data_IF_534715079096
#
_entry.id   IF_534715079096
#
_cell.length_a   1.000
_cell.length_b   1.000
_cell.length_c   1.000
_cell.angle_alpha   90.00
_cell.angle_beta   90.00
_cell.angle_gamma   90.00
#
_symmetry.space_group_name_H-M   'P 1'
#
loop_
_entity.id
_entity.type
_entity.pdbx_description
1 polymer ?
#
# COMPACT_ATOMS: atom_id res chain seq x y z
N UNK A 1 -6.07 33.06 -8.43
CA UNK A 1 -5.75 31.89 -7.86
C UNK A 1 -7.09 31.13 -7.78
N UNK A 2 -6.88 30.40 -8.41
CA UNK A 2 -7.86 29.29 -8.67
C UNK A 2 -8.27 28.39 -7.33
N UNK A 3 -9.56 28.16 -7.00
CA UNK A 3 -10.41 28.05 -5.66
C UNK A 3 -10.73 26.88 -5.88
N UNK A 4 -10.06 25.81 -4.89
CA UNK A 4 -10.62 24.23 -4.59
C UNK A 4 -11.02 23.98 -3.62
N UNK A 5 -11.55 22.95 -4.03
CA UNK A 5 -13.09 22.23 -3.33
C UNK A 5 -12.17 20.81 -2.86
N UNK A 6 -12.05 20.96 -1.12
CA UNK A 6 -11.61 19.92 -0.56
C UNK A 6 -12.74 18.94 -0.03
N UNK A 7 -13.03 17.72 -0.77
CA UNK A 7 -14.10 17.17 -0.18
C UNK A 7 -13.71 15.26 0.57
N UNK A 8 -14.76 14.79 1.28
CA UNK A 8 -14.52 13.38 1.67
C UNK A 8 -15.03 12.76 0.65
N UNK A 9 -14.82 11.49 0.17
CA UNK A 9 -15.65 9.95 -0.32
C UNK A 9 -15.76 9.16 1.19
N UNK A 10 -16.55 8.47 1.07
CA UNK A 10 -17.23 7.17 1.87
C UNK A 10 -16.77 6.04 1.24
N UNK A 11 -16.98 5.73 0.07
CA UNK A 11 -16.62 4.87 -0.66
C UNK A 11 -15.93 5.41 -1.93
N UNK A 12 -15.20 4.35 -2.59
CA UNK A 12 -14.88 4.55 -4.02
C UNK A 12 -15.58 4.69 -5.27
N UNK A 13 -16.80 4.06 -4.77
CA UNK A 13 -18.03 4.67 -5.54
C UNK A 13 -18.29 5.63 -5.77
N UNK A 14 -18.04 6.42 -5.05
CA UNK A 14 -19.05 7.90 -4.90
C UNK A 14 -17.75 9.06 -6.20
N UNK A 15 -16.74 8.46 -7.00
CA UNK A 15 -15.98 8.63 -7.26
C UNK A 15 -15.52 8.28 -8.51
N UNK A 16 -15.38 9.13 -9.91
CA UNK A 16 -15.42 8.49 -10.94
C UNK A 16 -13.90 7.91 -11.48
N UNK A 17 -14.15 6.10 -11.63
CA UNK A 17 -12.85 5.55 -11.72
C UNK A 17 -11.70 6.65 -12.68
N UNK A 18 -12.38 7.23 -14.21
CA UNK A 18 -11.06 7.65 -15.28
C UNK A 18 -10.67 8.69 -14.15
N UNK A 19 -11.20 10.07 -13.48
CA UNK A 19 -10.43 10.65 -12.93
C UNK A 19 -9.76 10.62 -11.53
N UNK A 20 -10.06 9.31 -11.24
CA UNK A 20 -9.05 8.92 -9.68
C UNK A 20 -7.95 8.26 -10.38
N UNK A 21 -8.05 7.59 -11.77
CA UNK A 21 -6.66 6.68 -11.91
C UNK A 21 -6.01 7.85 -12.99
N UNK A 22 -6.70 9.03 -12.89
CA UNK A 22 -5.71 10.05 -14.38
C UNK A 22 -4.70 11.18 -13.13
N UNK A 23 -5.33 11.39 -11.58
CA UNK A 23 -4.50 12.00 -11.10
C UNK A 23 -3.76 10.90 -10.12
N UNK A 24 -4.33 9.98 -9.62
CA UNK A 24 -3.20 8.75 -9.06
C UNK A 24 -2.55 8.36 -10.07
N UNK A 25 -2.58 7.84 -11.09
CA UNK A 25 -1.91 6.94 -12.43
C UNK A 25 -2.34 5.70 -12.01
N UNK A 26 -2.05 4.93 -13.70
CA UNK A 26 -2.94 4.21 -13.94
C UNK A 26 -1.45 2.39 -13.46
N UNK A 27 0.06 3.06 -13.77
CA UNK A 27 0.78 2.06 -13.34
C UNK A 27 1.24 0.99 -12.46
N UNK A 28 0.72 2.20 -11.24
CA UNK A 28 0.77 1.07 -10.01
C UNK A 28 -0.92 0.33 -9.77
N UNK A 29 -0.93 -0.90 -10.23
CA UNK A 29 -1.78 -1.71 -10.21
C UNK A 29 -2.97 -1.23 -8.49
N UNK A 30 -1.77 -1.18 -7.37
CA UNK A 30 -3.01 -1.07 -5.87
C UNK A 30 -3.57 0.18 -5.55
N UNK A 31 -3.11 1.38 -6.37
CA UNK A 31 -3.68 2.55 -6.41
C UNK A 31 -4.39 3.01 -7.61
N UNK A 32 -4.66 2.20 -8.56
CA UNK A 32 -6.03 2.18 -8.88
C UNK A 32 -7.19 1.89 -8.54
N UNK A 33 -8.06 2.67 -9.11
CA UNK A 33 -9.50 2.68 -8.51
C UNK A 33 -10.07 1.18 -8.03
N UNK A 34 -9.89 0.39 -8.98
CA UNK A 34 -10.65 -0.60 -9.68
C UNK A 34 -9.90 -1.94 -7.94
N UNK A 35 -8.91 -1.17 -7.85
CA UNK A 35 -8.41 -2.01 -6.75
C UNK A 35 -8.72 -1.69 -5.29
N UNK A 36 -8.99 -0.64 -5.15
CA UNK A 36 -9.74 0.01 -3.48
C UNK A 36 -11.15 -0.30 -4.21
N UNK A 37 -11.36 -0.14 -4.99
CA UNK A 37 -12.94 -0.75 -5.30
C UNK A 37 -13.29 -1.71 -4.51
N UNK A 38 -12.44 -3.09 -5.15
CA UNK A 38 -12.69 -4.24 -5.03
C UNK A 38 -12.20 -4.26 -3.58
N UNK A 39 -11.93 -4.15 -2.75
CA UNK A 39 -11.25 -4.14 -1.41
C UNK A 39 -12.47 -3.70 -0.41
N UNK A 40 -13.52 -2.41 -1.09
CA UNK A 40 -14.43 -1.77 -0.65
C UNK A 40 -15.92 -3.12 -0.78
N UNK A 41 -16.17 -2.75 -2.11
CA UNK A 41 -17.52 -3.69 -2.39
C UNK A 41 -17.07 -5.37 -1.64
N UNK A 42 -15.79 -5.79 -1.53
CA UNK A 42 -15.85 -7.45 -1.22
C UNK A 42 -16.08 -7.16 0.26
N UNK A 43 -16.13 -5.64 1.19
CA UNK A 43 -16.12 -5.50 2.04
C UNK A 43 -14.77 -6.06 3.15
N UNK A 44 -13.70 -6.39 2.10
CA UNK A 44 -12.10 -7.04 2.90
C UNK A 44 -12.04 -5.32 3.58
N UNK A 45 -12.28 -4.27 2.77
CA UNK A 45 -12.00 -3.29 3.41
C UNK A 45 -13.51 -2.22 4.19
N UNK A 46 -13.50 -2.31 5.35
CA UNK A 46 -14.61 -1.89 5.53
C UNK A 46 -14.40 -1.24 7.56
N UNK A 47 -15.86 -0.78 7.49
CA UNK A 47 -15.99 -0.01 9.12
C UNK A 47 -16.24 -1.26 9.88
N UNK A 48 -16.65 -2.69 9.22
CA UNK A 48 -16.07 -3.61 10.25
C UNK A 48 -15.11 -4.32 10.59
N UNK A 49 -14.47 -4.57 9.28
CA UNK A 49 -12.77 -4.86 9.42
C UNK A 49 -12.05 -4.11 10.36
N UNK A 50 -12.21 -2.39 10.59
CA UNK A 50 -11.97 -1.52 11.11
C UNK A 50 -10.43 -0.59 10.08
N UNK A 51 -11.35 -0.56 8.49
CA UNK A 51 -10.90 0.14 7.60
C UNK A 51 -11.94 0.88 7.04
N UNK A 52 -12.61 2.21 7.61
CA UNK A 52 -13.76 2.99 7.22
C UNK A 52 -12.85 3.84 6.10
N UNK A 53 -13.84 3.66 4.62
CA UNK A 53 -12.80 4.86 4.08
C UNK A 53 -13.73 6.31 4.29
N UNK A 54 -12.64 7.37 3.89
CA UNK A 54 -12.55 8.71 3.90
C UNK A 54 -11.58 9.53 3.19
N UNK A 55 -11.99 8.54 1.68
CA UNK A 55 -10.82 9.08 0.64
C UNK A 55 -11.04 10.85 0.58
N UNK A 56 -10.06 11.54 0.71
CA UNK A 56 -9.84 12.86 -0.11
C UNK A 56 -9.76 13.14 -1.14
N UNK A 57 -10.69 14.54 -1.44
CA UNK A 57 -10.62 14.26 -2.88
C UNK A 57 -10.13 16.11 -3.15
N UNK A 58 -9.77 16.64 -4.09
CA UNK A 58 -9.44 17.94 -4.59
C UNK A 58 -10.23 18.35 -5.75
N UNK A 59 -10.83 19.50 -5.71
CA UNK A 59 -11.68 19.93 -7.43
C UNK A 59 -11.65 20.80 -7.27
N UNK A 60 -11.10 21.08 -8.79
CA UNK A 60 -10.90 22.54 -9.39
C UNK A 60 -12.57 23.69 -9.72
N UNK A 61 -12.52 24.51 -8.91
CA UNK A 61 -13.97 25.42 -9.14
C UNK A 61 -13.45 26.04 -10.02
N UNK A 62 -12.51 26.66 -10.38
CA UNK A 62 -11.94 27.91 -10.97
C UNK A 62 -12.65 28.81 -10.67
N UNK A 63 -12.94 30.48 -11.18
CA UNK A 63 -13.15 31.25 -10.72
C UNK A 63 -14.72 31.42 -10.26
N UNK A 64 -15.48 30.16 -10.29
CA UNK A 64 -16.82 30.16 -10.15
C UNK A 64 -17.43 30.18 -8.86
N UNK A 65 -16.54 29.77 -7.57
CA UNK A 65 -17.06 30.34 -6.29
C UNK A 65 -16.98 31.29 -5.86
N UNK A 66 -16.72 32.70 -6.55
CA UNK A 66 -16.81 34.14 -6.56
C UNK A 66 -18.33 34.89 -6.89
N UNK A 67 -18.85 33.80 -7.71
CA UNK A 67 -20.66 34.10 -7.48
C UNK A 67 -21.06 33.10 -6.36
N UNK A 68 -20.51 32.14 -5.68
CA UNK A 68 -21.26 30.94 -4.57
C UNK A 68 -21.53 32.34 -3.07
N UNK A 69 -22.34 32.53 -3.37
CA UNK A 69 -22.89 33.49 -1.78
C UNK A 69 -21.78 32.91 -0.84
N UNK A 70 -21.33 33.90 -0.19
CA UNK A 70 -20.71 33.63 1.25
C UNK A 70 -21.75 33.25 2.48
N UNK A 71 -22.97 32.65 1.65
CA UNK A 71 -23.68 32.42 2.69
C UNK A 71 -23.95 30.60 2.40
N UNK A 72 -22.80 29.80 1.80
CA UNK A 72 -22.81 28.70 1.42
C UNK A 72 -22.28 28.13 2.67
N UNK A 73 -23.49 27.66 3.87
CA UNK A 73 -22.70 27.35 5.30
C UNK A 73 -22.06 25.73 4.57
N UNK A 74 -22.08 25.88 3.93
CA UNK A 74 -21.48 23.91 3.65
C UNK A 74 -19.87 23.84 3.20
N UNK A 75 -19.40 25.37 3.25
CA UNK A 75 -17.98 25.85 2.62
C UNK A 75 -17.31 26.27 3.82
N UNK A 76 -15.98 25.81 3.93
CA UNK A 76 -15.15 26.35 5.18
C UNK A 76 -13.73 26.60 5.10
N UNK A 77 -13.43 28.02 4.52
CA UNK A 77 -11.89 28.15 4.29
C UNK A 77 -10.78 27.78 4.39
N UNK A 78 -10.02 27.19 3.82
CA UNK A 78 -8.54 27.09 4.14
C UNK A 78 -7.83 27.77 3.84
N UNK A 79 -6.24 28.06 4.48
CA UNK A 79 -5.52 28.92 3.79
C UNK A 79 -4.90 28.53 2.50
N UNK A 80 -4.71 29.21 1.63
CA UNK A 80 -3.84 29.30 0.47
C UNK A 80 -5.13 28.97 -0.37
N UNK A 81 -6.26 29.19 -0.89
CA UNK A 81 -7.42 29.93 -1.20
C UNK A 81 -7.98 28.74 -1.50
N UNK A 82 -8.03 27.73 -0.75
CA UNK A 82 -8.55 26.47 -0.73
C UNK A 82 -10.22 26.42 0.37
N UNK A 83 -11.04 25.47 0.23
CA UNK A 83 -12.10 25.24 0.75
C UNK A 83 -12.48 23.68 1.52
N UNK A 84 -12.96 23.56 2.37
CA UNK A 84 -13.06 21.84 3.10
C UNK A 84 -14.84 22.06 2.95
N UNK A 85 -15.47 21.21 2.14
CA UNK A 85 -16.71 20.83 2.36
C UNK A 85 -17.09 19.81 3.36
N UNK A 86 -18.27 20.29 3.71
CA UNK A 86 -19.26 19.22 4.49
C UNK A 86 -19.81 18.34 3.50
N UNK A 87 -20.16 18.75 2.61
CA UNK A 87 -20.58 17.72 1.76
C UNK A 87 -19.50 16.56 1.12
N UNK A 88 -19.91 15.71 0.49
CA UNK A 88 -19.45 14.54 0.27
C UNK A 88 -19.05 14.63 -0.90
N UNK A 89 -18.02 13.99 -1.81
CA UNK A 89 -16.95 14.08 -2.97
C UNK A 89 -18.18 14.10 -4.38
N UNK A 90 -18.77 13.42 -4.02
CA UNK A 90 -19.51 12.93 -4.92
C UNK A 90 -20.68 14.17 -5.45
N UNK A 91 -21.22 15.21 -4.70
CA UNK A 91 -21.39 16.82 -4.82
C UNK A 91 -20.50 17.33 -5.77
N UNK A 92 -19.72 17.08 -5.93
CA UNK A 92 -18.67 18.13 -6.60
C UNK A 92 -18.15 17.22 -7.89
N UNK A 93 -18.69 16.42 -8.22
CA UNK A 93 -18.30 15.45 -9.71
C UNK A 93 -18.30 16.40 -11.27
N UNK A 94 -19.58 17.24 -10.74
CA UNK A 94 -19.22 18.31 -12.27
C UNK A 94 -17.77 19.26 -12.06
N UNK A 95 -17.07 19.24 -11.22
CA UNK A 95 -15.84 19.89 -10.93
C UNK A 95 -15.05 18.78 -11.51
N UNK A 96 -13.21 19.16 -12.02
CA UNK A 96 -12.38 18.81 -12.40
C UNK A 96 -11.94 18.21 -11.66
N UNK A 97 -11.88 16.58 -11.15
CA UNK A 97 -11.00 15.95 -10.04
C UNK A 97 -9.32 16.21 -10.61
N UNK A 98 -9.06 17.15 -9.20
CA UNK A 98 -7.22 17.34 -9.60
C UNK A 98 -6.37 16.71 -8.82
N UNK A 99 -6.71 16.52 -7.51
CA UNK A 99 -5.91 15.76 -6.83
C UNK A 99 -6.73 14.80 -5.53
N UNK A 100 -6.56 13.46 -5.57
CA UNK A 100 -6.61 11.99 -4.88
C UNK A 100 -5.87 11.81 -3.76
N UNK A 101 -6.45 11.26 -2.30
CA UNK A 101 -5.46 10.74 -1.46
C UNK A 101 -6.33 9.54 -1.15
N UNK A 102 -6.26 8.36 -0.99
CA UNK A 102 -6.74 7.17 -0.46
C UNK A 102 -6.49 6.99 1.08
N UNK A 103 -7.56 7.32 1.73
CA UNK A 103 -7.53 7.88 3.20
C UNK A 103 -8.42 7.09 3.64
N UNK A 104 -8.29 6.46 5.30
CA UNK A 104 -9.06 5.15 5.97
C UNK A 104 -8.97 5.94 7.66
N UNK A 105 -10.34 6.07 8.03
CA UNK A 105 -10.57 6.07 9.22
C UNK A 105 -9.91 4.41 9.77
N UNK A 106 -8.92 4.18 10.47
CA UNK A 106 -8.60 2.83 11.54
C UNK A 106 -9.11 3.01 12.89
N UNK A 107 -10.20 1.62 13.40
CA UNK A 107 -10.12 1.62 14.96
C UNK A 107 -9.32 0.72 15.26
N UNK A 108 -8.03 0.06 14.76
CA UNK A 108 -6.97 -0.91 15.09
C UNK A 108 -6.09 -0.61 13.80
N UNK A 109 -4.39 -1.39 14.11
CA UNK A 109 -3.42 -1.43 13.46
C UNK A 109 -3.20 -2.25 12.41
N UNK A 110 -4.19 -3.68 12.13
CA UNK A 110 -4.17 -4.56 11.97
C UNK A 110 -4.44 -4.10 9.90
N UNK A 111 -3.43 -5.03 9.15
CA UNK A 111 -3.50 -4.96 7.93
C UNK A 111 -2.96 -3.88 7.43
N UNK A 112 -2.03 -2.62 8.26
CA UNK A 112 -1.10 -1.88 7.76
C UNK A 112 0.77 -1.85 7.52
N UNK A 113 0.92 -2.98 7.88
CA UNK A 113 2.42 -3.61 7.97
C UNK A 113 3.72 -2.50 8.47
N UNK A 114 3.47 -1.35 8.69
CA UNK A 114 3.78 -0.57 9.55
C UNK A 114 3.50 -0.35 10.84
N UNK A 115 4.24 -1.01 11.71
CA UNK A 115 3.23 -1.20 13.10
C UNK A 115 4.05 -0.43 14.31
N UNK A 116 2.64 -0.04 14.34
CA UNK A 116 2.77 0.99 15.94
C UNK A 116 2.31 0.86 17.34
N UNK A 117 2.39 -0.84 17.19
CA UNK A 117 2.08 -1.67 18.52
C UNK A 117 2.22 -0.87 19.67
N UNK A 118 3.89 -0.89 19.53
CA UNK A 118 4.15 0.17 21.14
C UNK A 118 3.80 1.36 21.42
N UNK A 119 3.16 2.56 20.23
CA UNK A 119 2.24 3.44 20.21
C UNK A 119 1.19 3.26 21.22
N UNK A 120 0.77 2.67 20.34
CA UNK A 120 -0.69 2.22 20.98
C UNK A 120 -0.88 1.66 22.13
N UNK A 121 0.15 0.89 22.90
CA UNK A 121 0.02 0.36 24.14
C UNK A 121 0.89 1.60 25.48
N UNK A 122 1.65 2.40 24.54
CA UNK A 122 1.70 3.63 25.34
C UNK A 122 0.58 4.84 25.16
N UNK A 123 -0.18 4.66 24.42
CA UNK A 123 -1.50 5.52 24.90
C UNK A 123 -2.35 4.68 26.39
N UNK A 124 -2.83 3.62 25.77
CA UNK A 124 -3.61 3.07 26.48
C UNK A 124 -3.15 2.38 28.26
N UNK A 125 -1.75 2.80 28.47
CA UNK A 125 -1.11 2.71 29.71
C UNK A 125 -0.98 4.31 30.51
N UNK A 126 -1.46 5.19 29.73
CA UNK A 126 -1.69 6.15 30.42
C UNK A 126 -3.17 6.42 30.69
N UNK A 127 -4.24 5.48 30.23
CA UNK A 127 -5.64 6.20 29.61
C UNK A 127 -5.95 6.92 28.64
N UNK A 128 -5.02 6.87 27.69
CA UNK A 128 -5.55 7.80 26.53
C UNK A 128 -5.57 6.62 25.54
N UNK A 129 -7.13 7.12 24.33
CA UNK A 129 -7.68 6.58 23.45
C UNK A 129 -6.30 6.55 21.93
N UNK A 130 -5.48 5.71 21.41
CA UNK A 130 -4.92 6.32 20.32
C UNK A 130 -5.81 5.95 18.56
N UNK A 131 -6.73 5.29 18.85
CA UNK A 131 -8.06 4.83 18.09
C UNK A 131 -9.45 5.90 18.33
N UNK A 132 -9.79 6.30 17.21
CA UNK A 132 -9.79 6.69 15.82
C UNK A 132 -8.04 6.86 15.67
N UNK A 133 -7.68 6.50 14.18
CA UNK A 133 -6.50 7.28 13.50
C UNK A 133 -7.09 7.15 12.28
N UNK A 134 -6.04 8.15 11.81
CA UNK A 134 -6.06 8.22 10.27
C UNK A 134 -5.26 7.37 9.30
N UNK A 135 -5.32 7.07 8.38
CA UNK A 135 -4.39 6.19 7.43
C UNK A 135 -4.20 6.01 6.04
N UNK A 136 -3.31 6.75 5.23
CA UNK A 136 -2.82 6.91 4.04
C UNK A 136 -2.46 6.14 3.46
N UNK A 137 -3.04 4.90 3.70
CA UNK A 137 -2.31 3.55 2.85
C UNK A 137 -3.42 2.45 1.96
N UNK A 138 -2.87 1.98 0.78
CA UNK A 138 -3.64 1.13 0.45
C UNK A 138 -3.99 -0.44 1.58
N UNK A 139 -5.28 -0.62 1.69
CA UNK A 139 -5.39 -1.90 2.96
C UNK A 139 -4.59 -2.98 2.12
N UNK A 140 -3.94 -3.89 3.29
CA UNK A 140 -3.82 -5.52 3.76
C UNK A 140 -2.75 -4.99 2.28
N UNK A 141 -1.79 -4.20 1.99
CA UNK A 141 -0.85 -4.16 0.86
C UNK A 141 0.25 -3.14 1.09
N UNK A 142 1.36 -3.59 1.48
CA UNK A 142 2.76 -3.12 1.45
C UNK A 142 3.03 -2.99 0.67
N UNK A 143 3.08 -1.54 -0.20
CA UNK A 143 3.54 -1.80 -1.61
C UNK A 143 4.11 -0.56 -1.60
N UNK A 144 4.76 0.00 -1.86
CA UNK A 144 5.61 1.54 -1.84
C UNK A 144 4.83 1.92 -3.30
N UNK A 145 3.91 2.89 -2.96
CA UNK A 145 3.26 3.39 -4.22
C UNK A 145 2.87 5.56 -4.14
N UNK A 146 2.49 5.83 -4.70
CA UNK A 146 1.69 7.31 -4.80
C UNK A 146 0.61 7.20 -3.46
N UNK A 147 0.62 8.23 -2.75
CA UNK A 147 0.23 8.29 -1.57
C UNK A 147 -0.93 9.56 -1.54
N UNK A 148 -0.64 10.44 -2.84
CA UNK A 148 -1.17 11.17 -3.14
C UNK A 148 -1.48 11.67 -4.62
N UNK A 149 -2.32 11.41 -4.93
CA UNK A 149 -2.56 11.43 -6.66
C UNK A 149 -2.84 12.98 -7.07
N UNK A 150 -2.05 13.58 -7.77
CA UNK A 150 -2.24 14.69 -8.49
C UNK A 150 -2.37 14.83 -10.02
N UNK A 151 -3.22 15.48 -10.49
CA UNK A 151 -3.55 15.30 -11.92
C UNK A 151 -2.11 15.97 -12.58
N UNK A 152 -1.87 15.31 -13.60
CA UNK A 152 -0.80 15.60 -14.53
C UNK A 152 -0.47 17.15 -15.16
N UNK A 153 -1.81 17.49 -15.74
CA UNK A 153 -2.36 18.89 -16.10
C UNK A 153 -2.30 20.08 -15.07
N UNK A 154 -2.04 19.80 -13.52
CA UNK A 154 -1.78 20.63 -12.66
C UNK A 154 -0.36 20.99 -12.87
N UNK A 155 0.17 22.12 -12.78
CA UNK A 155 1.09 22.92 -12.73
C UNK A 155 2.14 22.60 -11.61
N UNK A 156 3.52 22.70 -11.85
CA UNK A 156 4.46 22.02 -10.41
C UNK A 156 4.26 22.79 -9.58
N UNK A 157 4.29 23.98 -9.67
CA UNK A 157 4.61 25.14 -8.10
C UNK A 157 2.74 24.71 -8.00
N UNK A 158 1.41 24.93 -8.57
CA UNK A 158 0.70 24.70 -7.82
C UNK A 158 0.45 22.87 -7.33
N UNK A 159 1.04 21.90 -7.96
CA UNK A 159 1.38 20.50 -7.22
C UNK A 159 1.17 20.78 -5.74
N UNK A 160 2.52 21.54 -5.32
CA UNK A 160 2.79 21.89 -4.03
C UNK A 160 1.67 22.32 -2.92
N UNK A 161 0.83 23.15 -3.76
CA UNK A 161 0.01 23.76 -2.49
C UNK A 161 -1.13 22.66 -2.84
N UNK A 162 -1.68 22.05 -3.73
CA UNK A 162 -2.22 20.84 -3.43
C UNK A 162 -2.18 19.80 -2.46
N UNK A 163 -0.69 19.67 -2.17
CA UNK A 163 -0.41 18.96 -1.76
C UNK A 163 -0.10 19.57 -0.47
N UNK A 164 0.17 20.40 -0.15
CA UNK A 164 -0.05 21.27 1.11
C UNK A 164 -1.79 21.43 1.45
N UNK A 165 -2.61 21.47 1.21
CA UNK A 165 -3.42 21.71 1.46
C UNK A 165 -4.26 19.94 1.87
N UNK A 166 -3.83 19.19 1.26
CA UNK A 166 -4.08 18.17 1.63
C UNK A 166 -3.90 17.76 3.09
N UNK A 167 -2.56 17.57 3.15
CA UNK A 167 -2.02 17.56 4.59
C UNK A 167 -2.40 18.63 5.72
N UNK A 168 -2.74 19.95 5.38
CA UNK A 168 -3.24 21.00 6.24
C UNK A 168 -4.64 20.68 6.42
N UNK A 169 -5.75 19.94 5.75
CA UNK A 169 -6.70 19.48 5.82
C UNK A 169 -6.65 18.13 7.25
N UNK A 170 -5.48 17.16 6.80
CA UNK A 170 -5.36 16.11 8.14
C UNK A 170 -4.95 16.53 9.22
N UNK A 171 -4.04 17.42 8.92
CA UNK A 171 -3.94 18.58 10.62
C UNK A 171 -4.80 18.70 11.32
N UNK A 172 -5.60 19.59 10.37
CA UNK A 172 -6.36 20.26 11.14
C UNK A 172 -7.80 19.63 12.04
N UNK A 173 -7.46 18.51 11.60
CA UNK A 173 -8.76 17.11 12.37
C UNK A 173 -8.06 16.66 13.41
N UNK A 174 -6.82 16.95 13.67
CA UNK A 174 -6.18 16.37 15.03
C UNK A 174 -6.04 17.73 16.10
N UNK A 175 -6.17 19.09 15.41
CA UNK A 175 -5.63 20.23 16.61
C UNK A 175 -7.66 20.32 16.94
N UNK A 176 -8.67 19.83 16.26
CA UNK A 176 -9.81 20.15 17.02
C UNK A 176 -9.90 19.08 18.00
N UNK A 177 -9.04 18.03 18.22
CA UNK A 177 -8.77 17.21 19.27
C UNK A 177 -8.55 17.50 20.72
N UNK A 178 -7.21 18.53 20.15
CA UNK A 178 -6.15 19.44 21.48
C UNK A 178 -7.41 20.73 22.71
N UNK A 179 -8.02 21.06 21.85
CA UNK A 179 -7.79 22.84 21.80
C UNK A 179 -9.50 22.69 22.71
N UNK A 180 -10.69 21.87 22.68
CA UNK A 180 -12.18 22.88 23.08
C UNK A 180 -12.31 23.25 22.33
N UNK A 181 -11.98 23.87 21.36
CA UNK A 181 -12.11 25.43 20.98
C UNK A 181 -13.39 24.67 19.89
N UNK A 182 -14.21 25.49 19.97
CA UNK A 182 -15.72 24.90 19.25
C UNK A 182 -14.94 25.33 17.19
N UNK A 183 -14.47 24.40 17.39
CA UNK A 183 -14.69 23.97 15.41
C UNK A 183 -15.83 24.35 14.98
N UNK A 184 -16.31 25.58 14.13
CA UNK A 184 -17.42 25.50 13.86
C UNK A 184 -18.44 24.23 13.76
N UNK A 185 -19.22 23.95 14.47
CA UNK A 185 -19.89 22.61 14.32
C UNK A 185 -20.28 21.95 13.31
N UNK A 186 -20.16 22.90 12.34
CA UNK A 186 -20.00 22.10 10.88
C UNK A 186 -18.86 21.28 10.00
N UNK A 187 -17.75 21.20 10.79
CA UNK A 187 -17.19 19.98 10.51
C UNK A 187 -17.17 19.07 11.26
N UNK A 188 -17.41 19.16 12.43
CA UNK A 188 -17.79 18.05 13.36
C UNK A 188 -18.47 17.47 12.96
N UNK A 189 -20.29 17.77 12.99
CA UNK A 189 -21.33 17.25 12.46
C UNK A 189 -21.17 16.51 10.49
N UNK A 190 -19.82 16.46 10.14
CA UNK A 190 -20.20 15.40 8.69
C UNK A 190 -20.85 14.32 8.79
N UNK A 191 -21.76 13.96 8.51
CA UNK A 191 -22.20 12.51 8.10
C UNK A 191 -21.18 11.51 8.37
N UNK A 192 -20.34 10.93 8.99
CA UNK A 192 -19.97 9.93 9.15
C UNK A 192 -18.77 10.39 9.59
N UNK A 193 -17.59 11.52 9.60
CA UNK A 193 -17.05 11.86 11.13
C UNK A 193 -17.41 11.12 12.12
N UNK A 194 -17.02 10.33 13.04
CA UNK A 194 -17.41 9.45 14.08
C UNK A 194 -16.94 10.53 15.08
N UNK A 195 -18.35 10.43 16.38
CA UNK A 195 -17.68 11.92 17.39
C UNK A 195 -16.51 11.67 18.07
N UNK A 196 -15.64 10.80 17.97
CA UNK A 196 -14.23 10.70 18.82
C UNK A 196 -13.17 11.32 17.72
N UNK A 197 -12.54 12.18 18.70
CA UNK A 197 -11.22 12.64 18.32
C UNK A 197 -9.97 11.70 17.72
N UNK A 198 -9.61 12.35 16.35
CA UNK A 198 -8.58 11.85 15.39
C UNK A 198 -7.03 11.46 16.32
N UNK A 199 -6.71 10.72 16.69
CA UNK A 199 -5.65 10.61 17.98
C UNK A 199 -4.29 10.65 17.24
N UNK A 200 -4.32 10.70 15.75
CA UNK A 200 -3.24 11.27 14.17
C UNK A 200 -3.04 10.60 13.59
N UNK A 201 -2.42 10.80 12.30
CA UNK A 201 -2.51 10.42 11.28
C UNK A 201 -1.12 9.77 10.37
N UNK A 202 -1.29 8.71 9.57
CA UNK A 202 -0.23 7.96 8.97
C UNK A 202 0.00 7.76 7.61
N UNK A 203 0.72 8.32 6.72
CA UNK A 203 0.94 8.07 5.23
C UNK A 203 2.13 6.73 5.23
N UNK A 204 1.69 5.67 4.83
CA UNK A 204 2.22 4.36 4.89
C UNK A 204 3.35 4.14 3.18
N UNK A 205 4.16 3.61 3.35
CA UNK A 205 4.80 3.14 1.72
C UNK A 205 4.71 4.35 0.96
N UNK A 206 4.81 5.55 1.38
CA UNK A 206 5.25 6.91 0.33
C UNK A 206 6.59 6.34 -0.45
N UNK A 207 6.55 6.62 -1.63
CA UNK A 207 7.34 6.41 -2.70
C UNK A 207 8.80 7.29 -2.44
N UNK A 208 9.76 7.80 -2.88
CA UNK A 208 10.80 8.34 -2.93
C UNK A 208 10.39 9.89 -3.35
N UNK A 209 9.80 9.29 -4.61
CA UNK A 209 10.02 10.73 -5.58
C UNK A 209 8.55 11.42 -4.57
N UNK A 210 7.91 11.05 -4.04
CA UNK A 210 6.42 11.96 -3.05
C UNK A 210 7.11 12.18 -1.94
N UNK A 211 8.36 11.86 -1.33
CA UNK A 211 9.17 12.53 0.05
C UNK A 211 9.00 14.00 0.25
N UNK A 212 9.39 14.81 -1.09
CA UNK A 212 9.33 15.69 -0.60
C UNK A 212 8.26 16.43 -0.34
N UNK A 213 6.98 15.96 -0.81
CA UNK A 213 5.79 17.16 -0.80
C UNK A 213 5.79 16.59 0.89
N UNK A 214 5.86 15.78 1.25
CA UNK A 214 5.81 15.73 3.38
C UNK A 214 6.23 16.00 3.80
N UNK A 215 7.77 16.16 3.13
CA UNK A 215 8.96 17.07 4.05
C UNK A 215 8.51 18.69 3.48
N UNK A 216 7.82 19.24 2.89
CA UNK A 216 7.48 20.77 2.60
C UNK A 216 6.40 21.17 3.49
N UNK A 217 6.01 19.80 4.17
CA UNK A 217 4.71 20.56 5.37
C UNK A 217 5.10 21.34 6.10
N UNK A 218 4.46 22.73 6.38
CA UNK A 218 4.71 23.62 7.48
C UNK A 218 4.72 22.73 8.64
N UNK A 219 4.26 21.92 9.24
CA UNK A 219 4.52 21.22 10.24
C UNK A 219 5.17 20.09 10.16
N UNK A 220 6.50 19.85 11.27
CA UNK A 220 6.91 18.92 11.26
C UNK A 220 6.52 16.97 11.30
N UNK A 221 6.83 16.43 9.84
CA UNK A 221 6.10 14.95 9.90
C UNK A 221 7.31 14.10 10.65
N UNK A 222 6.92 13.33 11.65
CA UNK A 222 7.98 12.11 11.72
C UNK A 222 8.11 11.16 10.26
N UNK A 223 9.22 11.44 10.06
CA UNK A 223 9.51 10.57 9.05
C UNK A 223 10.32 8.82 9.82
N UNK A 224 9.42 8.09 9.40
CA UNK A 224 9.76 6.59 9.33
C UNK A 224 10.44 5.81 8.83
N UNK A 225 11.77 5.36 8.93
CA UNK A 225 12.24 4.16 7.91
C UNK A 225 11.85 2.67 8.62
N UNK A 226 11.57 2.19 7.50
CA UNK A 226 11.15 0.71 7.48
C UNK A 226 12.18 0.27 6.50
N UNK A 227 12.21 -0.81 6.04
CA UNK A 227 12.81 -1.97 4.85
C UNK A 227 11.82 -3.37 4.29
N UNK A 228 12.31 -3.30 3.56
CA UNK A 228 11.55 -4.83 2.53
C UNK A 228 12.66 -5.24 1.52
N UNK A 229 12.22 -6.18 1.37
CA UNK A 229 13.30 -6.89 0.38
C UNK A 229 13.08 -6.96 -1.06
N UNK A 230 13.25 -6.63 -2.10
CA UNK A 230 13.34 -6.44 -3.17
C UNK A 230 14.10 -7.28 -4.18
N UNK A 231 13.90 -8.00 -5.46
CA UNK A 231 14.85 -8.35 -6.25
C UNK A 231 15.11 -7.36 -7.26
N UNK A 232 16.54 -7.68 -8.14
CA UNK A 232 16.69 -6.59 -9.11
C UNK A 232 17.09 -7.17 -10.35
N UNK A 233 16.56 -7.30 -11.39
CA UNK A 233 17.04 -7.57 -12.73
C UNK A 233 18.24 -6.94 -13.30
N UNK A 234 19.29 -7.85 -13.35
CA UNK A 234 20.80 -6.87 -13.54
C UNK A 234 20.62 -7.51 -15.30
N UNK A 235 20.13 -7.96 -16.23
CA UNK A 235 20.09 -8.26 -17.21
C UNK A 235 20.38 -9.65 -17.81
N UNK A 236 20.10 -10.35 -17.10
CA UNK A 236 19.99 -11.86 -16.53
C UNK A 236 19.77 -12.82 -17.79
N UNK A 237 20.21 -13.24 -18.22
CA UNK A 237 19.76 -14.42 -19.80
C UNK A 237 18.98 -15.54 -19.40
N UNK A 238 19.01 -15.71 -17.99
CA UNK A 238 18.34 -16.97 -17.73
C UNK A 238 18.45 -16.84 -16.31
N UNK A 239 17.81 -18.15 -15.52
CA UNK A 239 17.94 -18.53 -14.05
C UNK A 239 19.67 -19.08 -13.72
N UNK A 240 20.13 -19.83 -14.39
CA UNK A 240 21.42 -19.84 -14.69
C UNK A 240 22.44 -19.16 -14.22
N UNK A 241 22.43 -18.28 -15.16
CA UNK A 241 23.34 -16.44 -14.97
C UNK A 241 22.58 -15.76 -14.08
N UNK A 242 21.79 -15.32 -13.25
CA UNK A 242 21.45 -14.82 -12.02
C UNK A 242 22.04 -15.85 -11.16
N UNK A 243 21.96 -17.28 -10.99
CA UNK A 243 22.85 -17.98 -10.23
C UNK A 243 23.91 -18.40 -10.28
N UNK A 244 25.03 -18.16 -11.26
CA UNK A 244 26.28 -17.69 -12.24
C UNK A 244 27.03 -16.26 -10.78
N UNK A 245 26.11 -15.48 -10.91
CA UNK A 245 26.69 -14.12 -9.76
C UNK A 245 26.75 -14.59 -8.30
N UNK A 246 25.88 -15.49 -7.43
CA UNK A 246 26.25 -16.21 -6.22
C UNK A 246 27.58 -17.07 -6.23
N UNK A 247 27.70 -16.65 -4.44
CA UNK A 247 28.95 -17.44 -4.35
C UNK A 247 28.93 -19.63 -4.36
N UNK A 248 29.99 -19.93 -4.57
CA UNK A 248 29.62 -21.28 -4.44
C UNK A 248 28.88 -22.43 -4.08
N UNK A 249 28.74 -22.03 -2.84
CA UNK A 249 28.08 -22.56 -1.19
C UNK A 249 26.62 -22.62 -1.57
N UNK A 250 26.06 -21.25 -1.88
CA UNK A 250 24.95 -20.44 -1.77
C UNK A 250 24.44 -20.94 -3.20
N UNK A 251 24.62 -20.89 -4.78
CA UNK A 251 24.30 -21.57 -5.90
C UNK A 251 23.66 -23.03 -5.12
N UNK A 252 24.92 -23.36 -4.98
CA UNK A 252 24.52 -25.01 -4.54
C UNK A 252 22.68 -25.40 -3.44
N UNK A 253 22.80 -24.25 -2.77
CA UNK A 253 22.04 -24.00 -1.82
C UNK A 253 20.77 -23.82 -2.32
N UNK A 254 20.70 -23.46 -3.39
CA UNK A 254 19.31 -22.76 -4.18
C UNK A 254 19.11 -24.06 -4.54
N UNK A 255 20.21 -24.79 -5.64
CA UNK A 255 19.79 -25.67 -6.39
C UNK A 255 19.32 -26.85 -6.13
N UNK A 256 19.91 -27.39 -4.24
CA UNK A 256 19.14 -28.46 -3.50
C UNK A 256 17.92 -28.37 -3.11
N UNK A 257 17.55 -27.19 -2.96
CA UNK A 257 15.85 -26.78 -2.68
C UNK A 257 15.35 -26.69 -3.49
N UNK A 258 15.52 -26.68 -4.89
CA UNK A 258 14.81 -26.50 -5.90
C UNK A 258 14.42 -27.95 -6.01
N UNK A 259 16.05 -28.76 -6.10
CA UNK A 259 15.92 -30.40 -6.45
C UNK A 259 14.84 -31.21 -5.22
N UNK A 260 14.70 -30.30 -4.18
CA UNK A 260 13.56 -31.15 -3.54
C UNK A 260 12.78 -31.75 -3.64
N UNK A 261 12.04 -31.21 -4.71
CA UNK A 261 10.52 -30.80 -4.89
C UNK A 261 10.34 -31.54 -6.26
N UNK A 262 11.39 -32.64 -7.03
CA UNK A 262 11.28 -33.25 -8.00
C UNK A 262 10.78 -34.72 -7.99
N UNK A 263 11.04 -35.12 -6.83
CA UNK A 263 10.34 -36.02 -6.67
C UNK A 263 8.78 -35.82 -6.88
N UNK A 264 8.16 -35.25 -6.29
CA UNK A 264 6.54 -34.64 -6.37
C UNK A 264 6.15 -34.77 -7.80
N UNK A 265 6.79 -34.49 -8.78
CA UNK A 265 6.47 -34.20 -10.12
C UNK A 265 5.45 -33.42 -10.08
N UNK A 266 5.84 -32.09 -9.34
CA UNK A 266 4.71 -30.93 -9.64
C UNK A 266 4.69 -29.84 -10.61
N UNK A 267 4.21 -29.61 -11.38
CA UNK A 267 4.11 -28.66 -12.85
C UNK A 267 3.51 -27.39 -11.73
N UNK A 268 4.78 -26.81 -12.29
CA UNK A 268 4.33 -24.87 -12.26
C UNK A 268 4.03 -24.30 -13.83
N UNK A 269 3.33 -23.50 -13.80
CA UNK A 269 2.51 -22.69 -15.26
C UNK A 269 1.90 -21.83 -14.47
N UNK A 270 2.15 -20.07 -15.03
CA UNK A 270 1.58 -19.02 -14.71
C UNK A 270 0.41 -19.17 -15.95
N UNK A 271 -0.02 -18.36 -15.39
CA UNK A 271 -1.55 -18.39 -16.28
C UNK A 271 -1.90 -16.91 -16.04
N UNK A 272 -2.06 -16.10 -17.17
CA UNK A 272 -2.43 -14.43 -17.37
C UNK A 272 -4.14 -14.47 -16.71
N UNK A 273 -4.41 -13.08 -15.81
CA UNK A 273 -5.90 -13.10 -15.41
C UNK A 273 -7.09 -13.40 -16.47
N UNK A 274 -6.23 -13.23 -17.78
CA UNK A 274 -7.82 -13.15 -18.47
C UNK A 274 -8.30 -14.69 -19.17
N UNK A 275 -7.49 -15.86 -18.45
CA UNK A 275 -7.31 -16.79 -19.26
C UNK A 275 -7.42 -18.31 -17.71
N UNK A 276 -7.31 -17.09 -16.03
CA UNK A 276 -7.45 -17.82 -15.50
C UNK A 276 -9.24 -18.19 -15.24
N UNK A 277 -9.21 -19.65 -14.97
CA UNK A 277 -10.62 -20.50 -15.34
C UNK A 277 -11.09 -20.50 -13.79
N UNK A 278 -12.55 -20.21 -13.53
CA UNK A 278 -13.57 -19.96 -12.28
C UNK A 278 -12.81 -21.60 -11.47
N UNK A 279 -12.55 -22.48 -11.68
CA UNK A 279 -11.93 -23.19 -11.22
C UNK A 279 -10.79 -23.07 -10.71
N UNK A 280 -10.20 -22.53 -11.19
CA UNK A 280 -8.58 -21.95 -10.87
C UNK A 280 -8.72 -21.32 -9.74
N UNK A 281 -9.72 -20.10 -9.92
CA UNK A 281 -9.45 -19.31 -8.78
C UNK A 281 -10.08 -19.33 -7.71
N UNK A 282 -11.47 -20.43 -7.96
CA UNK A 282 -12.21 -20.96 -6.66
C UNK A 282 -10.94 -22.43 -5.94
N UNK A 283 -10.00 -22.73 -6.43
CA UNK A 283 -8.85 -23.77 -5.58
C UNK A 283 -7.70 -22.94 -4.77
N UNK A 284 -7.43 -21.79 -5.75
CA UNK A 284 -6.77 -20.54 -5.23
C UNK A 284 -7.12 -20.48 -3.90
N UNK A 285 -8.28 -19.21 -4.12
CA UNK A 285 -9.25 -18.73 -2.68
C UNK A 285 -9.16 -20.23 -1.65
N UNK A 286 -9.25 -21.21 -2.12
CA UNK A 286 -9.47 -22.05 -0.71
C UNK A 286 -7.97 -22.45 -0.56
N UNK A 287 -6.91 -22.16 -1.22
CA UNK A 287 -5.36 -22.42 -0.81
C UNK A 287 -5.43 -21.29 0.17
N UNK A 288 -5.50 -20.26 -0.52
CA UNK A 288 -5.11 -18.39 0.63
C UNK A 288 -5.77 -19.05 2.05
N UNK A 289 -6.85 -19.43 1.82
CA UNK A 289 -7.76 -19.38 3.34
C UNK A 289 -7.42 -20.40 3.96
N UNK A 290 -7.39 -21.43 3.73
CA UNK A 290 -6.39 -22.43 4.31
C UNK A 290 -4.63 -22.31 4.99
N UNK A 291 -4.60 -21.81 4.21
CA UNK A 291 -2.58 -21.35 4.61
C UNK A 291 -3.11 -20.17 5.88
N UNK A 292 -3.72 -19.01 5.24
CA UNK A 292 -4.35 -18.15 6.92
C UNK A 292 -4.67 -18.85 7.80
N UNK A 293 -5.55 -19.43 8.21
CA UNK A 293 -6.14 -20.60 8.89
C UNK A 293 -5.23 -21.34 9.71
N UNK A 294 -4.51 -21.82 9.11
CA UNK A 294 -3.15 -22.35 9.80
C UNK A 294 -1.74 -21.50 10.71
N UNK A 295 -2.04 -20.23 9.46
CA UNK A 295 -0.97 -19.71 10.53
C UNK A 295 -1.70 -18.63 11.47
N UNK A 296 -2.36 -17.98 11.10
CA UNK A 296 -3.29 -16.87 11.62
C UNK A 296 -4.69 -17.49 12.76
N UNK A 297 -4.80 -18.60 12.30
CA UNK A 297 -6.25 -18.86 13.00
C UNK A 297 -8.02 -18.51 12.31
N UNK A 298 -7.45 -17.46 11.43
CA UNK A 298 -8.49 -16.59 10.66
C UNK A 298 -8.15 -17.31 9.11
N UNK A 299 -9.84 -17.19 8.25
CA UNK A 299 -9.52 -17.26 7.02
C UNK A 299 -8.67 -16.53 5.71
N UNK A 300 -7.97 -15.35 6.30
CA UNK A 300 -7.37 -14.32 5.82
C UNK A 300 -8.29 -12.95 6.09
N UNK A 301 -7.76 -11.53 5.40
CA UNK A 301 -8.16 -10.57 5.34
C UNK A 301 -9.02 -10.11 4.25
N UNK A 302 -8.56 -11.00 3.04
CA UNK A 302 -9.01 -10.80 1.99
C UNK A 302 -10.32 -11.81 1.98
N UNK A 303 -11.70 -11.26 1.46
CA UNK A 303 -12.71 -12.58 0.99
C UNK A 303 -12.58 -12.77 -0.99
N UNK A 304 -13.58 -13.81 -0.28
CA UNK A 304 -13.57 -14.71 -2.39
C UNK A 304 -14.18 -13.51 -2.60
N UNK A 305 -14.73 -12.90 -2.70
CA UNK A 305 -15.46 -12.12 -3.44
C UNK A 305 -14.46 -10.92 -4.23
N UNK A 306 -13.05 -10.79 -3.15
CA UNK A 306 -11.96 -9.50 -3.74
C UNK A 306 -11.29 -10.01 -4.96
N UNK A 307 -10.84 -11.26 -4.68
CA UNK A 307 -10.18 -12.03 -5.52
C UNK A 307 -10.72 -11.86 -7.00
N UNK A 308 -12.71 -12.73 -7.17
CA UNK A 308 -13.34 -12.34 -8.34
C UNK A 308 -13.42 -11.08 -8.69
N UNK A 309 -13.32 -9.75 -7.69
CA UNK A 309 -13.64 -8.67 -8.73
C UNK A 309 -12.36 -8.37 -9.59
N UNK A 310 -10.90 -8.77 -8.65
CA UNK A 310 -9.60 -8.72 -9.02
C UNK A 310 -9.71 -9.09 -10.43
N UNK A 311 -10.06 -10.34 -10.19
CA UNK A 311 -9.88 -11.08 -11.66
C UNK A 311 -10.28 -10.66 -12.84
N UNK A 312 -12.14 -9.80 -12.83
CA UNK A 312 -12.79 -9.04 -13.42
C UNK A 312 -12.25 -7.53 -13.79
N UNK A 313 -11.52 -6.70 -13.16
CA UNK A 313 -11.55 -5.09 -13.45
C UNK A 313 -9.96 -5.04 -13.63
N UNK A 314 -9.11 -5.86 -12.69
CA UNK A 314 -7.74 -6.02 -13.41
C UNK A 314 -6.95 -7.47 -13.25
N UNK A 315 -7.77 -7.89 -14.83
CA UNK A 315 -7.53 -9.00 -15.31
C UNK A 315 -6.35 -8.84 -16.08
N UNK A 316 -5.59 -7.86 -16.91
CA UNK A 316 -4.41 -7.80 -17.84
C UNK A 316 -3.41 -7.86 -16.33
N UNK A 317 -3.62 -6.75 -15.39
CA UNK A 317 -2.59 -6.94 -14.48
C UNK A 317 -2.23 -8.25 -13.61
N UNK A 318 -3.09 -8.88 -13.21
CA UNK A 318 -3.34 -10.02 -12.57
C UNK A 318 -2.27 -11.30 -13.25
N UNK A 319 -1.50 -12.07 -12.75
CA UNK A 319 -1.01 -13.07 -13.11
C UNK A 319 -0.98 -14.31 -11.87
N UNK A 320 -1.57 -15.62 -12.13
CA UNK A 320 -1.97 -16.83 -11.30
C UNK A 320 -0.39 -17.87 -11.63
N UNK A 321 0.52 -18.08 -10.92
CA UNK A 321 1.26 -19.27 -10.77
C UNK A 321 0.10 -20.79 -10.20
N UNK A 322 -0.13 -21.29 -11.24
CA UNK A 322 -0.73 -22.71 -10.68
C UNK A 322 0.13 -23.58 -10.28
N UNK A 323 -0.03 -24.69 -9.29
CA UNK A 323 0.67 -25.61 -9.19
C UNK A 323 0.16 -26.86 -9.15
N UNK A 324 0.51 -27.95 -10.32
CA UNK A 324 -0.20 -29.01 -10.26
C UNK A 324 0.48 -30.47 -10.02
N UNK A 325 -0.23 -31.17 -9.14
CA UNK A 325 0.50 -32.51 -9.27
C UNK A 325 0.22 -33.32 -9.77
N UNK A 326 1.28 -34.83 -9.64
CA UNK A 326 1.41 -35.44 -10.97
C UNK A 326 -0.05 -36.10 -11.14
N UNK A 327 -1.23 -35.85 -10.66
CA UNK A 327 -2.36 -36.16 -11.36
C UNK A 327 -3.22 -35.07 -12.64
N UNK A 328 -2.66 -33.80 -11.97
CA UNK A 328 -2.74 -32.38 -12.60
C UNK A 328 -3.97 -31.97 -11.56
N UNK A 329 -4.18 -32.12 -10.35
CA UNK A 329 -5.16 -31.71 -9.21
C UNK A 329 -4.31 -29.74 -9.51
N UNK A 330 -4.60 -29.22 -8.74
CA UNK A 330 -4.25 -27.87 -8.43
C UNK A 330 -4.09 -28.15 -6.74
N UNK A 331 -2.79 -27.92 -6.60
CA UNK A 331 -2.43 -28.10 -5.06
C UNK A 331 -2.10 -27.21 -4.50
N UNK A 332 -2.03 -25.51 -5.28
CA UNK A 332 -1.11 -24.88 -4.34
C UNK A 332 -1.06 -23.20 -5.55
N UNK A 333 -1.49 -22.40 -5.45
CA UNK A 333 -1.39 -21.22 -6.27
C UNK A 333 -0.16 -19.85 -5.73
N UNK A 334 0.21 -19.10 -6.18
CA UNK A 334 1.07 -17.73 -6.10
C UNK A 334 0.27 -16.71 -7.48
N UNK A 335 -0.51 -15.82 -6.68
CA UNK A 335 -0.83 -14.35 -7.28
C UNK A 335 -0.08 -13.43 -7.23
N UNK A 336 0.46 -12.54 -8.46
CA UNK A 336 1.08 -12.06 -8.59
C UNK A 336 0.55 -10.58 -9.34
N UNK A 337 0.69 -9.52 -8.95
CA UNK A 337 0.30 -8.50 -10.28
C UNK A 337 1.61 -7.42 -10.88
N UNK A 338 1.34 -7.69 -11.94
CA UNK A 338 1.83 -6.47 -13.36
C UNK A 338 1.91 -4.89 -12.85
N UNK A 339 2.82 -4.29 -13.04
CA UNK A 339 2.66 -3.03 -13.06
C UNK A 339 3.98 -2.50 -13.26
N UNK A 340 4.05 -1.03 -12.92
CA UNK A 340 5.16 -0.08 -12.57
C UNK A 340 5.72 0.44 -11.52
N UNK A 341 6.70 0.62 -10.92
CA UNK A 341 7.09 2.26 -10.43
C UNK A 341 7.60 3.54 -10.98
N UNK A 342 7.38 4.33 -9.79
CA UNK A 342 7.30 5.91 -10.14
C UNK A 342 8.78 5.96 -11.00
N UNK A 343 9.71 5.10 -11.15
CA UNK A 343 10.54 4.99 -12.37
C UNK A 343 10.33 4.25 -13.43
N UNK A 344 9.39 4.29 -14.03
CA UNK A 344 8.76 3.20 -15.19
C UNK A 344 9.17 2.05 -15.10
N UNK A 345 9.82 1.17 -14.04
CA UNK A 345 10.77 0.11 -14.29
C UNK A 345 8.78 -0.83 -14.10
N UNK A 346 9.15 -1.77 -15.09
CA UNK A 346 8.71 -3.31 -14.47
C UNK A 346 8.37 -3.68 -13.89
N UNK A 347 7.43 -3.59 -12.77
CA UNK A 347 7.80 -4.63 -11.15
C UNK A 347 6.40 -5.95 -11.36
N UNK A 348 6.90 -6.84 -11.11
CA UNK A 348 6.14 -8.24 -10.57
C UNK A 348 5.70 -7.67 -8.99
N UNK A 349 4.89 -7.93 -8.39
CA UNK A 349 4.23 -7.74 -7.08
C UNK A 349 3.76 -9.18 -6.57
N UNK A 350 4.29 -10.13 -6.07
CA UNK A 350 4.43 -11.32 -5.31
C UNK A 350 2.80 -10.71 -4.33
N UNK A 351 2.04 -11.28 -3.95
CA UNK A 351 1.47 -10.80 -2.58
C UNK A 351 0.34 -12.12 -1.99
N UNK A 352 -0.50 -12.93 -2.81
CA UNK A 352 -0.86 -13.77 -1.95
C UNK A 352 -0.86 -15.43 -2.34
N UNK A 353 -0.62 -16.26 -1.40
CA UNK A 353 -0.12 -17.60 -1.66
C UNK A 353 -0.83 -18.27 -0.98
N UNK A 354 -0.96 -19.46 -1.13
CA UNK A 354 -1.83 -20.78 -0.52
C UNK A 354 -1.24 -22.39 -1.46
N UNK A 355 -1.80 -23.18 -0.23
CA UNK A 355 -1.43 -24.77 -0.78
C UNK A 355 -2.28 -25.38 0.11
N UNK A 356 -2.59 -26.93 -0.22
CA UNK A 356 -3.52 -27.56 0.35
C UNK A 356 -2.53 -28.80 0.72
N UNK A 357 -1.58 -28.69 0.12
CA UNK A 357 0.18 -29.50 1.19
C UNK A 357 1.19 -29.00 1.62
N UNK A 358 1.53 -29.87 2.42
CA UNK A 358 2.92 -29.43 3.08
C UNK A 358 4.02 -30.16 2.33
N UNK A 359 4.73 -29.51 1.84
CA UNK A 359 5.76 -29.52 0.80
C UNK A 359 7.00 -29.05 1.28
N UNK A 360 8.31 -29.08 1.67
CA UNK A 360 9.45 -28.38 1.86
C UNK A 360 10.04 -27.78 0.52
N UNK A 361 10.02 -26.30 0.87
CA UNK A 361 10.32 -25.73 -0.19
C UNK A 361 9.61 -25.20 -1.29
N UNK A 362 8.21 -26.01 -1.16
CA UNK A 362 7.46 -25.00 -2.34
C UNK A 362 6.98 -23.90 -2.03
N UNK A 363 6.88 -23.15 -1.19
CA UNK A 363 6.32 -21.63 -1.03
C UNK A 363 7.82 -20.90 -1.33
N UNK A 364 9.05 -21.19 -1.14
CA UNK A 364 10.29 -20.61 -1.73
C UNK A 364 10.09 -21.16 -3.56
N UNK A 365 10.03 -21.80 -3.85
CA UNK A 365 9.90 -22.39 -5.38
C UNK A 365 8.80 -21.40 -5.95
N UNK A 366 7.64 -21.50 -5.28
CA UNK A 366 6.98 -21.15 -5.65
C UNK A 366 6.59 -19.22 -5.71
N UNK A 367 6.50 -18.75 -4.83
CA UNK A 367 6.86 -17.27 -4.25
C UNK A 367 7.88 -16.72 -4.60
N UNK A 368 9.17 -17.15 -4.67
CA UNK A 368 10.36 -16.24 -5.55
C UNK A 368 10.88 -17.22 -6.62
N UNK A 369 11.87 -18.20 -6.40
CA UNK A 369 12.49 -18.81 -7.76
C UNK A 369 11.51 -18.71 -9.44
N UNK A 370 10.49 -19.15 -9.10
CA UNK A 370 9.41 -18.89 -10.01
C UNK A 370 8.90 -17.66 -10.59
N UNK A 371 8.80 -16.69 -9.78
CA UNK A 371 8.71 -15.03 -9.92
C UNK A 371 9.84 -14.22 -10.43
N UNK A 372 11.37 -14.94 -10.21
CA UNK A 372 12.61 -14.57 -10.37
C UNK A 372 12.67 -15.05 -12.12
N UNK A 373 12.45 -16.37 -12.34
CA UNK A 373 12.51 -17.07 -13.29
C UNK A 373 11.71 -15.84 -14.69
N UNK A 374 10.34 -15.73 -13.96
CA UNK A 374 9.55 -15.08 -14.73
C UNK A 374 9.76 -13.23 -14.95
N UNK A 375 10.35 -13.02 -14.17
CA UNK A 375 10.89 -11.78 -14.29
C UNK A 375 12.00 -11.35 -15.24
N UNK A 376 12.97 -12.51 -15.32
CA UNK A 376 13.75 -12.70 -16.08
C UNK A 376 13.44 -12.52 -17.70
N UNK A 377 12.42 -13.84 -18.06
CA UNK A 377 11.87 -14.35 -19.05
C UNK A 377 11.24 -12.68 -19.80
N UNK A 378 10.43 -12.36 -19.03
CA UNK A 378 9.87 -10.96 -19.45
C UNK A 378 10.12 -9.76 -19.06
N UNK A 379 11.44 -9.48 -19.14
CA UNK A 379 12.11 -8.37 -18.79
C UNK A 379 11.41 -7.62 -17.69
N UNK A 380 11.05 -8.05 -16.74
CA UNK A 380 10.80 -7.02 -15.22
C UNK A 380 12.06 -6.84 -14.67
N UNK A 381 12.35 -5.53 -14.39
CA UNK A 381 13.59 -5.15 -13.69
C UNK A 381 13.21 -5.24 -12.38
N UNK A 382 12.12 -4.91 -11.40
CA UNK A 382 11.68 -5.44 -9.98
C UNK A 382 10.92 -6.40 -9.54
N UNK A 383 11.12 -6.95 -8.60
CA UNK A 383 10.26 -8.17 -8.24
C UNK A 383 10.32 -7.91 -6.35
N UNK A 384 9.42 -7.66 -6.06
CA UNK A 384 8.53 -7.28 -4.89
C UNK A 384 7.61 -8.48 -4.63
N UNK A 385 8.27 -8.81 -3.63
CA UNK A 385 7.51 -10.46 -3.10
C UNK A 385 7.46 -10.58 -1.73
N UNK A 386 6.63 -9.01 -1.48
CA UNK A 386 6.15 -8.66 0.02
C UNK A 386 6.98 -8.17 0.96
N UNK A 387 6.27 -7.75 2.34
CA UNK A 387 6.99 -7.47 3.20
C UNK A 387 7.94 -8.06 4.32
N UNK A 388 7.40 -9.16 4.15
CA UNK A 388 8.36 -10.12 5.43
C UNK A 388 9.30 -10.92 4.63
N UNK A 389 10.51 -11.67 5.67
CA UNK A 389 11.97 -12.49 5.39
C UNK A 389 12.81 -11.88 5.19
N UNK A 390 13.65 -12.37 6.24
CA UNK A 390 15.18 -12.47 5.91
C UNK A 390 15.35 -13.61 5.14
N UNK A 391 14.72 -14.55 5.02
CA UNK A 391 15.24 -15.45 4.08
C UNK A 391 15.49 -15.47 2.79
N UNK A 392 14.83 -14.23 2.61
CA UNK A 392 14.97 -13.00 1.08
C UNK A 392 15.98 -13.19 0.64
N UNK A 393 16.79 -12.54 1.60
CA UNK A 393 18.47 -12.30 1.49
C UNK A 393 18.81 -13.24 0.65
N UNK A 394 19.02 -14.46 1.33
CA UNK A 394 20.11 -16.01 0.46
C UNK A 394 19.43 -16.06 -0.72
N UNK A 395 18.26 -15.77 -0.72
CA UNK A 395 17.61 -15.42 -2.56
C UNK A 395 17.67 -14.72 -3.56
N UNK A 396 18.56 -13.50 -2.76
CA UNK A 396 19.28 -12.60 -4.11
C UNK A 396 18.47 -11.34 -3.74
N UNK A 397 17.46 -11.58 -3.12
CA UNK A 397 16.33 -10.20 -2.65
C UNK A 397 17.56 -8.99 -1.84
N UNK A 398 17.63 -7.56 -2.28
CA UNK A 398 18.30 -6.69 -1.61
C UNK A 398 17.53 -5.72 -1.04
N UNK A 399 17.74 -5.44 0.42
CA UNK A 399 16.99 -4.33 1.39
C UNK A 399 16.66 -3.39 0.50
N UNK A 400 15.63 -2.93 1.14
CA UNK A 400 15.12 -1.05 -0.03
C UNK A 400 14.71 -0.20 0.96
N UNK A 401 14.86 0.46 1.07
CA UNK A 401 14.30 1.91 2.74
C UNK A 401 13.04 2.06 1.90
N UNK A 402 11.72 2.23 3.04
CA UNK A 402 10.51 1.89 3.64
C UNK A 402 9.97 3.17 3.84
N UNK A 403 9.39 4.34 3.74
CA UNK A 403 9.46 5.70 4.35
C UNK A 403 7.14 5.61 4.42
N UNK A 404 7.27 6.20 5.79
CA UNK A 404 6.39 6.66 6.09
C UNK A 404 6.23 7.56 7.10
N UNK A 405 5.46 8.38 6.99
CA UNK A 405 5.47 9.98 7.57
C UNK A 405 3.91 9.81 8.51
N UNK A 406 4.21 10.37 9.58
CA UNK A 406 3.42 10.17 10.74
C UNK A 406 3.26 12.06 11.29
N UNK A 407 1.97 12.12 11.68
CA UNK A 407 1.77 13.12 12.99
C UNK A 407 0.61 12.93 14.14
N UNK A 408 1.44 13.29 15.13
CA UNK A 408 0.35 12.99 16.34
C UNK A 408 -0.35 13.97 17.03
N UNK A 409 -0.78 13.66 17.72
CA UNK A 409 -2.34 14.74 18.43
C UNK A 409 -1.55 15.15 19.51
N UNK A 410 -1.41 14.27 20.23
CA UNK A 410 -0.69 14.56 21.93
C UNK A 410 0.55 15.08 21.82
N UNK A 411 1.10 16.55 21.97
CA UNK A 411 2.64 16.80 22.19
C UNK A 411 3.14 15.71 23.13
N UNK A 412 3.38 15.93 23.97
CA UNK A 412 4.06 14.65 25.25
C UNK A 412 3.77 13.58 24.46
N UNK A 413 3.54 12.77 23.53
CA UNK A 413 3.66 11.77 23.03
C UNK A 413 3.98 11.80 21.08
N UNK A 414 3.86 12.78 20.68
CA UNK A 414 4.41 13.46 19.87
C UNK A 414 6.09 13.55 20.05
N UNK A 415 6.62 14.22 20.90
CA UNK A 415 7.63 14.21 21.83
C UNK A 415 8.95 12.75 21.90
N UNK A 416 7.81 12.30 22.47
CA UNK A 416 8.45 10.99 22.80
C UNK A 416 8.78 9.64 21.67
N UNK A 417 7.46 9.91 20.58
CA UNK A 417 7.91 8.81 19.63
C UNK A 417 8.98 9.92 18.10
N UNK A 418 8.95 10.73 18.73
CA UNK A 418 10.13 12.23 17.78
C UNK A 418 11.75 10.81 17.96
N UNK A 419 11.50 11.10 19.41
CA UNK A 419 13.08 10.17 19.82
C UNK A 419 13.30 8.97 19.55
N UNK A 420 12.12 8.17 20.04
CA UNK A 420 12.02 6.78 19.30
C UNK A 420 11.95 6.47 17.80
N UNK A 421 11.89 7.49 16.88
CA UNK A 421 11.43 6.92 15.61
C UNK A 421 13.21 7.52 14.81
N UNK A 422 14.01 8.03 15.44
CA UNK A 422 15.41 8.87 15.23
C UNK A 422 16.27 7.51 15.93
N UNK A 423 15.98 7.08 16.92
CA UNK A 423 16.67 5.62 17.06
C UNK A 423 16.65 4.47 16.08
N UNK A 424 15.47 4.16 16.23
CA UNK A 424 14.53 3.12 15.12
C UNK A 424 15.32 3.71 13.99
N UNK A 425 15.37 4.37 13.22
CA UNK A 425 16.36 4.68 12.27
C UNK A 425 17.38 4.41 11.65
N UNK A 426 18.65 4.66 13.14
CA UNK A 426 19.95 4.70 12.96
C UNK A 426 19.83 2.69 13.00
N UNK A 427 19.02 2.34 14.17
CA UNK A 427 19.13 0.40 14.31
C UNK A 427 18.88 0.21 12.69
N UNK A 428 17.89 0.94 12.10
CA UNK A 428 17.22 0.24 10.68
C UNK A 428 18.28 0.44 9.72
N UNK A 429 18.84 1.64 9.66
CA UNK A 429 20.31 1.93 8.77
C UNK A 429 21.51 1.02 8.78
N UNK A 430 21.77 0.44 10.26
CA UNK A 430 22.64 -0.20 10.40
C UNK A 430 21.98 -1.90 9.85
N UNK A 431 20.93 -1.86 10.07
CA UNK A 431 19.82 -3.53 9.73
C UNK A 431 20.31 -3.91 8.58
N UNK A 432 19.43 -2.28 7.61
CA UNK A 432 19.94 -2.65 6.08
C UNK A 432 21.44 -2.93 5.37
N UNK A 433 22.60 -2.29 5.91
CA UNK A 433 23.92 -2.39 5.75
C UNK A 433 24.20 -4.12 6.15
N UNK A 434 24.04 -4.53 6.93
CA UNK A 434 23.96 -5.97 7.64
C UNK A 434 23.56 -6.92 6.43
N UNK A 435 22.48 -6.79 6.45
CA UNK A 435 21.64 -7.35 5.19
C UNK A 435 22.12 -7.32 3.98
N UNK A 436 22.91 -6.25 3.63
CA UNK A 436 23.62 -6.03 2.10
C UNK A 436 24.75 -6.94 2.20
N UNK A 437 25.71 -7.06 3.37
CA UNK A 437 26.95 -7.71 3.45
C UNK A 437 26.63 -8.87 3.38
N UNK A 438 25.43 -9.89 3.90
CA UNK A 438 24.80 -11.00 3.53
C UNK A 438 23.92 -11.51 2.64
N UNK A 439 24.32 -10.84 1.34
CA UNK A 439 23.92 -11.06 0.43
C UNK A 439 24.84 -12.42 -0.29
N UNK A 440 23.99 -13.14 -1.26
CA UNK A 440 24.34 -14.22 -1.74
C UNK A 440 25.84 -14.29 -3.20
N UNK A 441 25.55 -12.73 -3.49
CA UNK A 441 26.65 -12.50 -4.49
C UNK A 441 28.07 -12.72 -4.37
N UNK A 442 29.20 -13.44 -5.39
CA UNK A 442 29.90 -12.96 -4.98
C UNK A 442 30.69 -11.71 -4.61
N UNK A 443 31.49 -11.59 -3.73
CA UNK A 443 32.02 -10.24 -3.57
C UNK A 443 33.16 -9.56 -4.93
N UNK A 444 33.19 -9.07 -5.13
CA UNK A 444 34.55 -8.60 -6.26
C UNK A 444 35.26 -8.00 -5.35
N UNK A 445 36.43 -8.90 -5.99
CA UNK A 445 38.32 -8.47 -5.22
C UNK A 445 38.49 -7.52 -5.21
N UNK A 446 38.63 -6.92 -4.19
CA UNK A 446 38.92 -5.89 -3.89
C UNK A 446 40.77 -5.58 -4.02
#
# INVERSE_FOLDING_TARGET
MRQLILAFASSMSDISASAWNAAMGEANPFCRHEFLLALEQSRSACTATGWTPRHLCVFDAGDTLNDVDSKDKSLSPLAEGGFISVQTAKHFNQFPLIAVMPLYQKSHSYGEYVFDWAWAEAYERHGLDYYPKWVNAIPFTPVQGQRMGIHPAVERAEQLRVAQLLLMTLNRQLISAQDNLVLEEAILNQPGLGDSPISSWHSLFVTPSQTPLFEGSPNSLLKRLGTQFHWHNRGYRDFNDFLAGFSSRKRKNILKERAQLQPFNLKFQFVEGEQITASQWQTFIQCYQLTYLKRSGHRGYLTPTFFQQLGAQLAAQVLLLVVEDAKGEMVAGALYLKGENTRGQKCLYGRYWGTTVELDGLHFEACYYQGIQYCIEHEFQVFDAGAQGEHKVLRGFEPVAMYSYHNIAHLGFKAAITDFVEQETLQMQQYMAQMQDVLPYKKEPS
#
